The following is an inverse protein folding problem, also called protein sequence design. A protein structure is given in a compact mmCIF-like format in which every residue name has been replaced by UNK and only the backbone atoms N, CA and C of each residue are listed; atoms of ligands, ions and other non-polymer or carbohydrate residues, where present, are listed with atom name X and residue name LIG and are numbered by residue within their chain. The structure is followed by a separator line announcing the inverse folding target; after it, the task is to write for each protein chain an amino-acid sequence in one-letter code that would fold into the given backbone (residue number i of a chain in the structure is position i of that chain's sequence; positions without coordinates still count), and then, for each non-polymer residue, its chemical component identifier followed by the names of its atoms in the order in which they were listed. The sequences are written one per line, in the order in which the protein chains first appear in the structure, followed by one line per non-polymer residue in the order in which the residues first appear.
data_IF_602416632298
#
_entry.id   IF_602416632298
#
_cell.length_a   1.000
_cell.length_b   1.000
_cell.length_c   1.000
_cell.angle_alpha   90.00
_cell.angle_beta   90.00
_cell.angle_gamma   90.00
#
_symmetry.space_group_name_H-M   'P 1'
#
loop_
_entity.id
_entity.type
_entity.pdbx_description
1 polymer ?
#
# COMPACT_ATOMS: atom_id res chain seq x y z
N UNK A 1 -2.88 -12.08 2.04
CA UNK A 1 -2.97 -11.36 3.41
C UNK A 1 -3.75 -10.03 3.20
N UNK A 2 -5.27 -10.22 3.73
CA UNK A 2 -5.95 -9.16 3.85
C UNK A 2 -5.34 -8.44 5.39
N UNK A 3 -5.24 -6.80 5.68
CA UNK A 3 -5.13 -6.56 6.87
C UNK A 3 -5.82 -5.06 6.69
N UNK A 4 -6.54 -4.90 8.53
CA UNK A 4 -7.15 -3.63 8.17
C UNK A 4 -6.00 -2.92 9.25
N UNK A 5 -5.71 -1.79 9.00
CA UNK A 5 -5.13 -0.91 9.84
C UNK A 5 -5.59 0.22 10.17
N UNK A 6 -5.78 0.78 11.34
CA UNK A 6 -6.15 1.49 12.63
C UNK A 6 -5.34 2.16 13.18
N UNK A 7 -5.27 3.78 13.21
CA UNK A 7 -4.58 4.49 14.27
C UNK A 7 -4.92 4.18 15.64
N UNK A 8 -3.86 3.91 16.54
CA UNK A 8 -3.84 3.66 17.95
C UNK A 8 -3.34 2.08 18.09
N UNK A 9 -3.37 0.85 17.04
CA UNK A 9 -4.13 -0.29 17.03
C UNK A 9 -3.08 -1.08 16.22
N UNK A 10 -2.38 -2.41 16.96
CA UNK A 10 -2.19 -3.39 15.50
C UNK A 10 -2.56 -3.23 14.20
N UNK A 11 -2.11 -3.63 13.61
CA UNK A 11 -2.49 -4.18 12.40
C UNK A 11 -3.72 -5.37 12.32
N UNK A 12 -4.75 -5.92 12.25
CA UNK A 12 -5.53 -6.98 12.12
C UNK A 12 -5.90 -7.49 10.77
N UNK A 13 -6.25 -8.99 10.62
CA UNK A 13 -6.53 -9.56 9.53
C UNK A 13 -8.46 -9.25 9.17
N UNK A 14 -8.14 -8.82 8.21
CA UNK A 14 -10.15 -9.00 8.22
C UNK A 14 -10.83 -10.27 7.75
N UNK A 15 -12.11 -10.34 8.46
CA UNK A 15 -12.87 -11.65 8.47
C UNK A 15 -13.53 -11.43 6.69
N UNK A 16 -13.49 -12.44 6.01
CA UNK A 16 -13.93 -11.91 4.55
C UNK A 16 -15.36 -12.40 5.00
N UNK A 17 -15.88 -13.23 6.22
CA UNK A 17 -17.24 -13.12 6.51
C UNK A 17 -18.01 -11.79 6.72
N UNK A 18 -17.62 -10.81 7.68
CA UNK A 18 -17.77 -10.18 8.18
C UNK A 18 -18.48 -8.86 6.35
N UNK A 19 -19.31 -7.67 6.96
CA UNK A 19 -19.45 -7.24 5.31
C UNK A 19 -18.76 -5.54 6.09
N UNK A 20 -18.22 -5.58 7.07
CA UNK A 20 -17.92 -4.50 7.75
C UNK A 20 -16.29 -4.44 8.14
N UNK A 21 -15.81 -3.21 7.57
CA UNK A 21 -14.47 -2.97 8.49
C UNK A 21 -14.42 -2.87 10.18
N UNK A 22 -13.59 -3.32 10.38
CA UNK A 22 -12.95 -2.66 12.22
C UNK A 22 -13.17 -0.97 12.32
N UNK A 23 -13.85 -0.68 13.17
CA UNK A 23 -14.01 0.88 13.49
C UNK A 23 -12.88 0.99 13.55
N UNK A 24 -12.66 2.68 13.16
CA UNK A 24 -11.50 3.53 12.96
C UNK A 24 -10.14 2.70 11.97
N UNK A 25 -10.90 1.90 10.85
CA UNK A 25 -9.95 1.72 10.16
C UNK A 25 -9.46 2.83 9.06
N UNK A 26 -8.62 3.54 8.45
CA UNK A 26 -7.96 4.08 7.83
C UNK A 26 -7.50 3.46 6.17
N UNK A 27 -6.49 2.40 6.62
CA UNK A 27 -5.89 1.61 5.72
C UNK A 27 -5.77 0.08 5.65
N UNK A 28 -6.02 -0.15 4.43
CA UNK A 28 -6.84 -1.20 3.63
C UNK A 28 -5.11 -2.23 3.04
N UNK A 29 -4.45 -3.10 3.46
CA UNK A 29 -3.17 -3.34 2.74
C UNK A 29 -3.72 -5.01 2.36
N UNK A 30 -3.29 -4.99 0.94
CA UNK A 30 -3.50 -6.36 0.03
C UNK A 30 -2.03 -6.51 0.10
N UNK A 31 -1.47 -7.65 0.57
CA UNK A 31 -0.24 -8.54 0.45
C UNK A 31 0.02 -9.63 -0.13
N UNK A 32 0.02 -10.19 -1.58
CA UNK A 32 -0.09 -10.95 -2.46
C UNK A 32 -1.34 -12.02 -2.35
N UNK A 33 -2.57 -11.02 -2.83
CA UNK A 33 -4.07 -11.30 -2.32
C UNK A 33 -4.21 -12.02 -3.22
N UNK A 34 -5.34 -13.28 -2.13
CA UNK A 34 -6.18 -14.59 -2.99
C UNK A 34 -7.51 -13.74 -3.63
N UNK A 35 -8.40 -14.57 -4.72
CA UNK A 35 -8.69 -14.12 -5.11
C UNK A 35 -10.43 -13.76 -4.17
N UNK A 36 -10.51 -14.10 -3.31
CA UNK A 36 -11.29 -13.85 -2.17
C UNK A 36 -10.89 -13.23 -1.78
N UNK A 37 -9.98 -12.37 -0.87
CA UNK A 37 -9.36 -11.31 -0.70
C UNK A 37 -9.71 -9.79 -1.55
N UNK A 38 -9.47 -9.98 -2.81
CA UNK A 38 -9.82 -9.32 -4.19
C UNK A 38 -11.13 -9.06 -4.26
N UNK A 39 -11.62 -9.77 -4.33
CA UNK A 39 -13.86 -10.09 -4.25
C UNK A 39 -13.78 -8.99 -3.12
N UNK A 40 -13.88 -9.38 -1.86
CA UNK A 40 -14.38 -8.97 -0.77
C UNK A 40 -13.99 -7.67 -0.86
N UNK A 41 -12.57 -6.76 -0.98
CA UNK A 41 -12.52 -6.05 -1.07
C UNK A 41 -13.00 -5.08 -2.37
N UNK A 42 -13.24 -5.08 -2.89
CA UNK A 42 -13.89 -4.86 -4.40
C UNK A 42 -15.42 -4.66 -3.63
N UNK A 43 -16.21 -5.42 -3.23
CA UNK A 43 -17.68 -5.72 -3.29
C UNK A 43 -17.61 -4.92 -2.39
N UNK A 44 -17.17 -4.43 -1.02
CA UNK A 44 -17.19 -3.59 0.26
C UNK A 44 -16.66 -2.13 0.17
N UNK A 45 -15.79 -2.30 -0.44
CA UNK A 45 -15.52 -0.89 -0.54
C UNK A 45 -15.40 -0.17 -1.81
N UNK A 46 -16.18 -0.23 -3.06
CA UNK A 46 -16.61 -0.21 -4.52
C UNK A 46 -15.59 0.36 -5.26
N UNK A 47 -14.03 -0.37 -5.20
CA UNK A 47 -13.22 -0.43 -5.96
C UNK A 47 -12.59 -1.48 -6.65
N UNK A 48 -12.16 -1.18 -7.71
CA UNK A 48 -11.32 -2.03 -8.65
C UNK A 48 -9.50 -2.72 -8.05
N UNK A 49 -9.36 -3.58 -7.73
CA UNK A 49 -7.86 -4.11 -7.44
C UNK A 49 -7.39 -4.59 -8.92
N UNK A 50 -6.63 -3.71 -9.07
CA UNK A 50 -5.32 -4.15 -9.91
C UNK A 50 -4.42 -5.34 -9.65
N UNK A 51 -4.24 -6.15 -10.64
CA UNK A 51 -3.27 -7.40 -10.77
C UNK A 51 -1.99 -7.08 -10.65
N UNK A 52 -1.28 -8.24 -9.66
CA UNK A 52 0.12 -8.27 -10.57
C UNK A 52 0.41 -7.14 -11.78
N UNK A 53 0.41 -8.51 -12.94
CA UNK A 53 -0.15 -8.08 -14.59
C UNK A 53 -0.43 -6.99 -15.10
N UNK A 54 -1.20 -6.23 -14.55
CA UNK A 54 -2.19 -4.69 -14.48
C UNK A 54 -1.08 -3.82 -14.32
N UNK A 55 -0.51 -3.94 -12.88
CA UNK A 55 0.73 -3.08 -12.26
C UNK A 55 2.06 -2.73 -12.85
N UNK A 56 2.17 -4.09 -13.72
CA UNK A 56 3.67 -3.98 -14.26
C UNK A 56 3.24 -3.80 -15.88
N UNK A 57 2.05 -3.99 -16.60
CA UNK A 57 2.51 -3.57 -17.91
C UNK A 57 1.73 -1.93 -18.04
N UNK A 58 1.73 -1.09 -16.61
CA UNK A 58 1.13 0.39 -16.75
C UNK A 58 2.58 1.07 -17.61
N UNK A 59 2.54 1.66 -18.28
CA UNK A 59 2.77 3.27 -18.91
C UNK A 59 2.97 3.53 -18.26
N UNK A 60 3.79 4.44 -17.92
CA UNK A 60 4.45 5.75 -16.74
C UNK A 60 3.38 7.13 -17.05
N UNK A 61 2.90 7.52 -18.18
CA UNK A 61 1.79 8.44 -18.44
C UNK A 61 0.08 8.05 -17.58
N UNK A 62 0.33 6.90 -17.70
CA UNK A 62 -0.80 6.13 -17.05
C UNK A 62 -0.58 5.58 -15.55
N UNK A 63 0.54 6.27 -14.99
CA UNK A 63 0.42 5.40 -13.58
C UNK A 63 -0.51 6.74 -12.60
N UNK A 64 -1.03 7.26 -12.48
CA UNK A 64 -2.04 8.06 -11.63
C UNK A 64 -3.22 8.36 -12.78
N UNK A 65 -4.13 7.59 -12.23
CA UNK A 65 -5.93 7.61 -12.08
C UNK A 65 -6.35 7.90 -11.59
N UNK A 66 -7.76 9.14 -11.99
CA UNK A 66 -8.72 9.46 -11.35
C UNK A 66 -10.27 8.82 -11.56
N UNK A 67 -10.77 8.33 -10.67
CA UNK A 67 -12.02 7.54 -11.05
C UNK A 67 -12.89 7.85 -9.76
N UNK A 68 -14.20 8.78 -10.18
CA UNK A 68 -15.03 9.49 -9.25
C UNK A 68 -13.84 10.31 -8.07
N UNK A 69 -14.56 9.46 -7.11
CA UNK A 69 -13.57 10.68 -5.58
C UNK A 69 -12.01 9.64 -5.36
N UNK A 70 -12.18 8.21 -6.08
CA UNK A 70 -10.81 8.08 -5.83
C UNK A 70 -9.71 7.74 -6.91
N UNK A 71 -8.66 8.24 -6.52
CA UNK A 71 -7.52 8.25 -7.21
C UNK A 71 -6.49 6.63 -7.10
N UNK A 72 -6.20 6.46 -8.37
CA UNK A 72 -5.67 5.00 -8.45
C UNK A 72 -4.09 5.46 -8.95
N UNK A 73 -3.07 5.31 -8.04
CA UNK A 73 -1.17 5.27 -8.67
C UNK A 73 -0.71 4.07 -8.63
N UNK A 74 0.02 3.48 -9.48
CA UNK A 74 0.69 2.30 -9.46
C UNK A 74 2.49 3.33 -9.44
N UNK A 75 3.00 2.27 -8.83
CA UNK A 75 4.32 2.83 -8.45
C UNK A 75 5.26 1.40 -8.14
N UNK A 76 6.90 1.43 -8.82
CA UNK A 76 7.75 0.61 -8.13
C UNK A 76 7.86 0.76 -7.41
N UNK A 77 8.28 0.28 -6.56
CA UNK A 77 8.90 0.19 -5.18
C UNK A 77 9.99 -1.08 -4.90
N UNK A 78 11.10 -0.58 -4.04
CA UNK A 78 12.29 -1.15 -3.75
C UNK A 78 11.68 -2.68 -2.92
N UNK A 79 12.04 -3.42 -3.50
CA UNK A 79 11.77 -4.88 -2.78
C UNK A 79 12.57 -4.92 -1.30
N UNK A 80 12.54 -6.28 -0.75
CA UNK A 80 14.05 -6.58 0.11
C UNK A 80 15.19 -6.91 -0.61
N UNK A 81 15.48 -5.78 -0.66
CA UNK A 81 16.92 -5.75 -1.35
C UNK A 81 18.11 -6.33 -0.93
N UNK A 82 18.84 -6.83 -0.85
CA UNK A 82 19.76 -7.19 -0.26
C UNK A 82 21.21 -5.89 -1.09
N UNK A 83 22.37 -5.77 -0.54
CA UNK A 83 23.40 -4.87 -0.91
C UNK A 83 23.44 -4.94 -2.60
N UNK A 84 23.56 -6.27 -3.20
CA UNK A 84 24.27 -6.45 -4.91
C UNK A 84 22.75 -6.66 -5.38
N UNK A 85 21.42 -6.84 -4.83
CA UNK A 85 20.24 -6.88 -6.15
C UNK A 85 18.62 -5.40 -5.34
N UNK A 86 18.90 -4.66 -5.52
CA UNK A 86 17.61 -3.81 -5.73
C UNK A 86 16.35 -4.00 -6.70
N UNK A 87 15.58 -5.10 -6.15
CA UNK A 87 14.54 -5.30 -7.30
C UNK A 87 13.60 -4.38 -7.15
N UNK A 88 13.06 -4.04 -8.23
CA UNK A 88 11.55 -3.62 -8.57
C UNK A 88 10.56 -4.09 -8.00
N UNK A 89 9.90 -3.71 -7.17
CA UNK A 89 7.99 -4.81 -7.53
C UNK A 89 7.14 -3.56 -7.79
N UNK A 90 6.02 -4.12 -8.26
CA UNK A 90 5.07 -3.20 -8.72
C UNK A 90 4.13 -2.76 -7.34
N UNK A 91 3.62 -1.64 -7.09
CA UNK A 91 2.63 -1.70 -5.60
C UNK A 91 1.55 -1.30 -6.43
N UNK A 92 -0.15 -1.21 -5.85
CA UNK A 92 -0.93 0.12 -6.15
C UNK A 92 -1.24 0.40 -5.01
N UNK A 93 -1.79 1.82 -5.06
CA UNK A 93 -2.51 2.79 -4.13
C UNK A 93 -3.59 3.42 -4.99
N UNK A 94 -4.89 3.12 -3.73
CA UNK A 94 -6.41 3.24 -4.07
C UNK A 94 -6.68 4.21 -2.82
N UNK A 95 -6.69 5.69 -2.95
CA UNK A 95 -7.14 6.71 -2.07
C UNK A 95 -8.86 6.67 -2.55
N UNK A 96 -9.10 6.55 -1.47
CA UNK A 96 -10.39 7.12 -1.14
C UNK A 96 -10.50 8.01 -0.14
N UNK A 97 -11.84 8.71 -0.41
CA UNK A 97 -12.35 9.73 0.65
C UNK A 97 -11.87 8.80 1.94
N UNK A 98 -11.97 7.73 2.15
CA UNK A 98 -12.65 7.43 3.60
C UNK A 98 -10.95 6.17 4.17
N UNK A 99 -10.93 5.48 3.61
CA UNK A 99 -9.62 4.88 3.25
C UNK A 99 -8.51 4.40 2.52
N UNK A 100 -7.17 4.43 2.47
CA UNK A 100 -6.48 4.03 1.93
C UNK A 100 -6.33 2.54 1.62
N UNK A 101 -6.34 1.96 0.21
CA UNK A 101 -6.02 0.76 -0.15
C UNK A 101 -4.89 0.51 -0.67
N UNK A 102 -3.72 -0.59 0.00
CA UNK A 102 -2.62 -0.76 -0.72
C UNK A 102 -2.86 -2.67 -1.23
N UNK A 103 -2.21 -2.37 -2.69
CA UNK A 103 -2.12 -3.73 -3.08
C UNK A 103 -0.58 -3.97 -3.70
N UNK A 104 0.11 -4.51 -2.73
CA UNK A 104 1.49 -5.47 -2.70
C UNK A 104 2.03 -6.65 -3.06
N UNK A 105 2.94 -7.59 -3.71
CA UNK A 105 3.14 -8.53 -3.91
C UNK A 105 4.31 -9.42 -3.02
N UNK A 106 4.99 -8.69 -2.38
CA UNK A 106 6.41 -8.82 -1.81
C UNK A 106 6.18 -7.69 -0.36
N UNK A 107 6.71 -8.84 0.60
CA UNK A 107 7.05 -7.73 2.12
C UNK A 107 8.16 -6.46 1.59
N UNK A 108 7.51 -5.12 2.10
CA UNK A 108 8.17 -4.37 1.75
C UNK A 108 8.34 -3.68 3.42
N UNK A 109 9.26 -3.18 3.62
CA UNK A 109 9.90 -2.81 4.74
C UNK A 109 9.46 -1.63 4.84
N UNK A 110 9.40 -0.75 4.12
CA UNK A 110 8.56 0.69 4.18
C UNK A 110 7.13 0.41 4.72
N UNK A 111 6.42 -0.25 4.26
CA UNK A 111 5.01 -0.58 5.05
C UNK A 111 4.69 -0.84 6.21
N UNK A 112 5.35 -2.00 6.69
CA UNK A 112 5.78 -2.25 8.37
C UNK A 112 6.12 -0.82 8.92
N UNK A 113 7.11 -0.05 8.21
CA UNK A 113 7.55 0.71 9.31
C UNK A 113 6.23 1.69 9.69
N UNK A 114 5.38 2.41 8.53
CA UNK A 114 4.60 3.23 8.39
C UNK A 114 3.12 2.48 9.24
N UNK A 115 2.96 1.32 9.27
CA UNK A 115 1.94 0.24 10.01
C UNK A 115 2.53 0.41 11.49
N UNK A 116 3.23 0.05 11.58
CA UNK A 116 4.23 0.55 13.19
C UNK A 116 4.16 1.84 13.73
N UNK A 117 3.94 2.64 12.74
CA UNK A 117 4.06 3.85 13.02
C UNK A 117 2.63 4.58 13.45
N UNK A 118 1.92 3.82 12.87
CA UNK A 118 0.14 4.27 13.10
C UNK A 118 -0.30 3.82 14.77
N UNK A 119 0.46 2.94 15.00
CA UNK A 119 0.33 2.56 16.44
C UNK A 119 -0.07 3.42 17.03
N UNK A 120 1.56 4.31 17.11
CA UNK A 120 1.78 5.67 18.35
C UNK A 120 1.81 6.52 17.78
N UNK A 121 1.41 7.07 16.57
CA UNK A 121 1.05 8.62 16.07
C UNK A 121 -0.66 8.57 15.49
N UNK A 122 -0.93 9.50 16.48
CA UNK A 122 -2.30 9.96 16.57
C UNK A 122 -2.84 10.34 15.44
N UNK A 123 -1.97 11.34 14.37
CA UNK A 123 -2.10 12.30 13.60
C UNK A 123 -2.51 11.79 12.15
N UNK A 124 -2.02 9.81 11.70
CA UNK A 124 -2.10 9.50 11.15
C UNK A 124 -3.91 9.36 10.67
N UNK A 125 -4.99 10.32 10.18
CA UNK A 125 -5.89 9.74 11.05
C UNK A 125 -6.92 9.77 9.71
N UNK A 126 -6.10 9.92 8.20
CA UNK A 126 -6.91 10.04 7.37
C UNK A 126 -6.49 9.56 6.15
N UNK A 127 -7.08 9.02 5.41
CA UNK A 127 -6.30 8.09 3.66
C UNK A 127 -5.50 8.78 3.30
N UNK A 128 -5.39 9.69 3.17
CA UNK A 128 -4.39 10.87 2.63
C UNK A 128 -3.38 11.02 3.15
N UNK A 129 -2.89 11.42 4.87
CA UNK A 129 -1.97 10.90 5.69
C UNK A 129 -1.27 10.17 5.41
N UNK A 130 -2.19 9.11 5.97
CA UNK A 130 -1.41 7.53 5.43
C UNK A 130 -1.03 7.39 4.00
N UNK A 131 -1.46 7.95 3.06
CA UNK A 131 -0.44 8.06 1.81
C UNK A 131 0.61 9.02 1.82
N UNK A 132 0.55 9.76 2.24
CA UNK A 132 1.77 10.78 2.58
C UNK A 132 2.67 10.16 3.02
N UNK A 133 2.29 9.67 4.28
CA UNK A 133 3.54 8.83 5.12
C UNK A 133 4.34 7.07 4.05
N UNK A 134 3.22 6.99 3.71
CA UNK A 134 4.08 5.73 3.20
C UNK A 134 4.83 6.28 1.51
N UNK A 135 4.53 7.11 1.02
CA UNK A 135 5.30 8.25 0.13
C UNK A 135 6.42 8.88 0.43
N UNK A 136 6.41 9.31 1.44
CA UNK A 136 7.57 9.42 2.83
C UNK A 136 8.73 8.87 2.26
N UNK A 137 8.28 7.73 3.09
CA UNK A 137 8.69 6.44 3.53
C UNK A 137 9.76 5.60 2.26
N UNK A 138 9.20 5.39 1.32
CA UNK A 138 9.39 5.00 -0.20
C UNK A 138 10.51 5.78 -0.53
N UNK A 139 10.50 6.90 -0.53
CA UNK A 139 11.56 7.69 -1.14
C UNK A 139 12.82 8.33 -0.11
N UNK A 140 12.54 7.80 0.91
CA UNK A 140 13.41 8.10 2.16
C UNK A 140 14.35 6.86 1.91
N UNK A 141 13.78 5.87 1.33
CA UNK A 141 14.64 4.70 1.78
C UNK A 141 15.92 4.67 -0.31
N UNK A 142 15.16 5.50 -1.26
CA UNK A 142 16.18 5.61 -2.37
C UNK A 142 17.67 6.03 -2.30
N UNK A 143 17.92 7.17 -1.19
CA UNK A 143 19.31 7.20 -0.85
C UNK A 143 20.65 6.52 -0.36
N UNK A 144 19.59 5.87 0.45
CA UNK A 144 20.45 4.84 0.82
C UNK A 144 21.35 3.70 -0.38
N UNK A 145 20.37 3.76 -0.90
CA UNK A 145 20.68 2.47 -2.02
C UNK A 145 21.57 2.87 -3.44
N UNK A 146 21.04 4.24 -3.24
CA UNK A 146 21.87 5.29 -4.59
C UNK A 146 23.68 5.41 -3.52
N UNK A 147 23.54 5.71 -2.87
CA UNK A 147 24.75 5.83 -2.03
C UNK A 147 25.59 4.27 -2.42
N UNK A 148 25.09 3.24 -2.04
CA UNK A 148 25.83 2.06 -2.18
C UNK A 148 26.40 2.10 -3.74
N UNK A 149 25.44 2.49 -4.45
CA UNK A 149 25.82 2.26 -6.09
C UNK A 149 27.10 3.32 -7.09
N UNK A 150 26.43 4.44 -5.91
CA UNK A 150 27.96 5.56 -6.20
C UNK A 150 29.10 5.72 -5.62
N UNK A 151 29.24 5.00 -4.43
CA UNK A 151 30.53 4.43 -4.30
C UNK A 151 31.37 3.70 -4.68
N UNK A 152 32.37 4.11 -4.70
CA UNK A 152 33.91 3.17 -5.74
C UNK A 152 33.88 1.84 -4.62
#
# INVERSE_FOLDING_TARGET
VLKAISCGREPTDVELASVSLPEGTVWIDLLDPTSEEIGWTERNLGVRIPSRHDLSEIELSSRLAKEGENMYLSAPVIGAATIEHADLTPAGFIVTPHVLITVRFETLPTFDIVAQRLEHDKTLTTSMAVFVALMEAIVDVVPTYLSTWLLP
#
